data_IF_886075229630
#
_entry.id   IF_886075229630
#
_cell.length_a   1.000
_cell.length_b   1.000
_cell.length_c   1.000
_cell.angle_alpha   90.00
_cell.angle_beta   90.00
_cell.angle_gamma   90.00
#
_symmetry.space_group_name_H-M   'P 1'
#
loop_
_entity.id
_entity.type
_entity.pdbx_description
1 polymer ?
#
# COMPACT_ATOMS: atom_id res chain seq x y z
N UNK A 1 38.91 8.11 -56.62
CA UNK A 1 37.45 8.14 -56.83
C UNK A 1 36.70 7.89 -58.43
N UNK A 2 35.43 6.82 -57.70
CA UNK A 2 34.11 6.61 -58.85
C UNK A 2 33.48 5.01 -57.88
N UNK A 3 32.05 5.58 -57.36
CA UNK A 3 31.51 4.79 -56.61
C UNK A 3 30.48 4.23 -57.75
N UNK A 4 30.21 2.52 -57.61
CA UNK A 4 29.05 1.85 -58.73
C UNK A 4 28.69 1.01 -57.70
N UNK A 5 26.90 1.10 -56.87
CA UNK A 5 26.85 -0.05 -56.49
C UNK A 5 25.16 0.03 -56.94
N UNK A 6 24.51 -0.78 -57.61
CA UNK A 6 23.02 -0.45 -57.91
C UNK A 6 22.08 -0.46 -56.96
N UNK A 7 21.09 -0.35 -56.61
CA UNK A 7 19.97 -0.46 -56.20
C UNK A 7 19.30 -1.46 -55.88
N UNK A 8 18.51 -2.37 -54.64
CA UNK A 8 18.02 -3.25 -54.72
C UNK A 8 17.02 -2.78 -53.57
N UNK A 9 15.84 -2.57 -53.95
CA UNK A 9 14.70 -2.85 -53.22
C UNK A 9 13.58 -2.81 -51.78
N UNK A 10 13.16 -1.95 -51.41
CA UNK A 10 12.15 -2.36 -50.36
C UNK A 10 11.70 -4.02 -50.57
N UNK A 11 11.40 -4.00 -48.83
CA UNK A 11 10.29 -5.43 -48.58
C UNK A 11 9.96 -4.70 -47.27
N UNK A 12 8.77 -3.91 -46.86
CA UNK A 12 8.26 -4.35 -45.64
C UNK A 12 7.72 -5.32 -45.23
N UNK A 13 7.85 -5.94 -44.22
CA UNK A 13 7.82 -7.14 -43.45
C UNK A 13 6.97 -6.57 -42.25
N UNK A 14 5.77 -7.09 -42.37
CA UNK A 14 4.44 -6.91 -41.03
C UNK A 14 4.40 -6.69 -39.75
N UNK A 15 4.43 -5.55 -39.19
CA UNK A 15 3.98 -5.68 -38.06
C UNK A 15 3.09 -6.54 -37.92
N UNK A 16 2.34 -7.03 -36.69
CA UNK A 16 1.30 -8.46 -36.22
C UNK A 16 0.06 -7.19 -35.49
N UNK A 17 -1.03 -7.09 -35.83
CA UNK A 17 -1.83 -6.39 -35.50
C UNK A 17 -2.66 -7.71 -34.38
N UNK A 18 -2.62 -7.34 -33.13
CA UNK A 18 -2.87 -8.16 -32.35
C UNK A 18 -4.12 -6.98 -31.77
N UNK A 19 -5.32 -7.37 -32.67
CA UNK A 19 -7.01 -7.34 -32.75
C UNK A 19 -7.28 -8.16 -31.77
N UNK A 20 -7.34 -8.34 -30.24
CA UNK A 20 -8.32 -8.38 -29.18
C UNK A 20 -9.13 -7.85 -28.53
N UNK A 21 -10.51 -7.73 -29.57
CA UNK A 21 -11.58 -7.47 -29.09
C UNK A 21 -11.86 -8.76 -28.05
N UNK A 22 -11.92 -7.71 -26.79
CA UNK A 22 -12.50 -8.84 -25.59
C UNK A 22 -13.43 -7.92 -24.20
N UNK A 23 -14.56 -8.50 -25.13
CA UNK A 23 -15.62 -8.43 -24.60
C UNK A 23 -15.91 -7.97 -22.66
N UNK A 24 -16.12 -6.79 -22.71
CA UNK A 24 -17.11 -6.45 -21.93
C UNK A 24 -17.77 -7.29 -20.73
N UNK A 25 -17.11 -7.65 -19.36
CA UNK A 25 -17.59 -8.55 -17.94
C UNK A 25 -17.84 -7.48 -17.10
N UNK A 26 -19.26 -6.96 -17.25
CA UNK A 26 -19.62 -6.27 -15.65
C UNK A 26 -19.80 -6.74 -14.77
N UNK A 27 -18.36 -7.06 -14.20
CA UNK A 27 -19.36 -8.09 -12.43
C UNK A 27 -19.61 -6.61 -11.57
N UNK A 28 -21.04 -7.33 -11.69
CA UNK A 28 -21.53 -6.16 -10.64
C UNK A 28 -20.51 -6.88 -8.75
N UNK A 29 -20.12 -6.17 -8.21
CA UNK A 29 -20.15 -5.93 -6.83
C UNK A 29 -20.97 -5.81 -6.13
N UNK A 30 -21.26 -6.83 -5.94
CA UNK A 30 -22.16 -6.82 -4.74
C UNK A 30 -21.73 -5.82 -3.58
N UNK A 31 -22.21 -4.77 -3.44
CA UNK A 31 -21.91 -3.74 -2.42
C UNK A 31 -22.17 -4.66 -1.23
N UNK A 32 -22.20 -5.49 -0.39
CA UNK A 32 -22.34 -5.73 0.76
C UNK A 32 -22.49 -4.77 1.61
N UNK A 33 -23.53 -4.04 1.80
CA UNK A 33 -23.28 -3.17 3.37
C UNK A 33 -22.65 -4.14 4.71
N UNK A 34 -21.58 -4.15 4.95
CA UNK A 34 -21.05 -3.79 5.67
C UNK A 34 -21.24 -2.97 6.96
N UNK A 35 -22.59 -2.80 7.24
CA UNK A 35 -23.31 -2.05 8.11
C UNK A 35 -22.40 -2.27 9.60
N UNK A 36 -20.99 -1.93 9.95
CA UNK A 36 -20.81 -2.22 11.23
C UNK A 36 -21.30 -0.73 11.83
N UNK A 37 -22.67 -1.16 12.26
CA UNK A 37 -22.97 -0.22 13.81
C UNK A 37 -22.00 -0.67 14.99
N UNK A 38 -21.44 0.14 15.24
CA UNK A 38 -20.29 0.17 16.27
C UNK A 38 -21.17 1.21 16.97
N UNK A 39 -22.31 0.53 17.80
CA UNK A 39 -23.10 0.81 19.19
C UNK A 39 -21.96 0.63 20.26
N UNK A 40 -21.18 1.96 20.79
CA UNK A 40 -20.75 1.55 22.36
C UNK A 40 -21.40 2.00 23.17
N UNK A 41 -21.44 0.51 23.25
CA UNK A 41 -22.18 0.35 24.66
C UNK A 41 -22.14 1.11 25.39
N UNK A 42 -22.65 1.32 26.55
CA UNK A 42 -22.49 2.09 27.92
C UNK A 42 -21.38 2.00 28.61
N UNK A 43 -20.96 2.10 30.06
CA UNK A 43 -20.38 2.19 30.97
C UNK A 43 -18.57 2.16 30.67
N UNK A 44 -18.13 2.19 29.72
CA UNK A 44 -16.29 1.96 29.70
C UNK A 44 -15.87 3.72 29.62
N UNK A 45 -14.66 3.57 30.03
CA UNK A 45 -13.91 4.56 29.59
C UNK A 45 -14.27 4.97 28.43
N UNK A 46 -14.38 6.37 28.04
CA UNK A 46 -14.94 7.01 26.64
C UNK A 46 -13.22 7.19 25.93
N UNK A 47 -13.43 5.86 24.89
CA UNK A 47 -12.38 5.48 23.67
C UNK A 47 -12.87 6.97 22.74
N UNK A 48 -11.96 7.90 22.71
CA UNK A 48 -11.67 8.84 21.66
C UNK A 48 -10.59 8.35 21.07
N UNK A 49 -10.80 9.25 20.19
CA UNK A 49 -10.12 9.30 19.11
C UNK A 49 -8.87 9.55 19.55
N UNK A 50 -8.79 10.72 19.88
CA UNK A 50 -7.12 11.33 20.30
C UNK A 50 -6.19 10.04 21.85
N UNK A 51 -7.43 9.36 22.26
CA UNK A 51 -6.60 8.82 23.12
C UNK A 51 -6.25 7.41 22.67
N UNK A 52 -6.89 6.86 21.56
CA UNK A 52 -6.41 5.27 20.73
C UNK A 52 -5.28 6.36 20.15
N UNK A 53 -4.91 7.24 19.74
CA UNK A 53 -3.67 7.72 18.24
C UNK A 53 -2.76 7.71 19.21
N UNK A 54 -3.11 8.52 20.65
CA UNK A 54 -1.98 8.46 21.40
C UNK A 54 -1.72 6.71 22.27
N UNK A 55 -2.34 6.23 22.47
CA UNK A 55 -2.09 4.71 22.94
C UNK A 55 -1.15 3.83 22.22
N UNK A 56 -1.23 3.87 20.57
CA UNK A 56 -1.11 3.81 19.89
C UNK A 56 0.60 4.20 19.23
N UNK A 57 0.65 5.66 19.45
CA UNK A 57 2.04 6.44 19.11
C UNK A 57 2.45 5.45 20.16
N UNK A 58 2.46 5.62 21.25
CA UNK A 58 3.23 5.27 22.34
C UNK A 58 3.38 3.77 22.16
N UNK A 59 2.87 2.96 22.25
CA UNK A 59 3.19 1.41 22.13
C UNK A 59 4.37 1.21 21.09
N UNK A 60 4.01 2.36 19.60
CA UNK A 60 4.42 1.63 18.44
C UNK A 60 6.19 2.13 18.94
N UNK A 61 6.50 3.57 19.57
CA UNK A 61 7.66 4.26 20.37
C UNK A 61 8.31 2.92 21.59
N UNK A 62 7.21 2.51 22.54
CA UNK A 62 8.24 1.21 23.72
C UNK A 62 8.27 0.18 22.58
N UNK A 63 7.83 -0.53 21.57
CA UNK A 63 7.67 -1.10 20.96
C UNK A 63 9.18 -1.52 19.79
N UNK A 64 9.42 -0.12 19.56
CA UNK A 64 10.77 -0.26 18.51
C UNK A 64 12.01 0.21 19.39
N UNK A 65 11.96 0.57 20.32
CA UNK A 65 13.11 0.70 21.85
C UNK A 65 13.05 -0.18 22.53
N UNK A 66 12.52 -0.97 22.35
CA UNK A 66 12.45 -2.37 23.38
C UNK A 66 12.70 -3.81 22.25
N UNK A 67 12.21 -3.52 21.21
CA UNK A 67 12.03 -4.45 20.13
C UNK A 67 13.63 -4.85 19.34
N UNK A 68 13.77 -5.67 18.82
CA UNK A 68 14.87 -6.33 18.31
C UNK A 68 14.76 -6.32 16.72
N UNK A 69 15.04 -4.77 15.71
CA UNK A 69 14.66 -4.42 14.37
C UNK A 69 14.87 -5.53 13.42
N UNK A 70 16.37 -6.03 13.83
CA UNK A 70 16.77 -7.26 12.93
C UNK A 70 16.19 -8.24 12.46
N UNK A 71 15.68 -8.88 13.77
CA UNK A 71 14.67 -10.14 13.88
C UNK A 71 13.37 -9.69 13.01
N UNK A 72 13.04 -8.69 13.48
CA UNK A 72 11.50 -8.35 13.28
C UNK A 72 11.38 -8.22 11.23
N UNK A 73 12.40 -7.52 10.97
CA UNK A 73 13.16 -7.15 9.82
C UNK A 73 13.11 -8.96 8.69
N UNK A 74 14.06 -9.28 9.26
CA UNK A 74 14.10 -10.99 8.90
C UNK A 74 12.86 -11.40 8.77
N UNK A 75 11.93 -11.99 10.01
CA UNK A 75 10.68 -12.59 9.85
C UNK A 75 9.85 -11.99 8.70
N UNK A 76 9.77 -10.84 8.40
CA UNK A 76 8.70 -9.69 7.40
C UNK A 76 9.09 -10.04 5.78
N UNK A 77 10.64 -10.77 6.38
CA UNK A 77 11.38 -10.63 4.64
C UNK A 77 11.79 -9.30 4.20
N UNK A 78 11.96 -8.10 5.01
CA UNK A 78 12.27 -6.67 5.02
C UNK A 78 13.88 -6.47 5.05
N UNK A 79 14.40 -5.35 4.67
CA UNK A 79 15.54 -4.98 5.14
C UNK A 79 15.37 -4.41 6.84
N UNK A 80 16.03 -3.98 7.61
CA UNK A 80 16.53 -3.36 8.88
C UNK A 80 16.27 -1.78 8.29
N UNK A 81 16.67 -1.44 7.33
CA UNK A 81 16.64 -0.07 6.47
C UNK A 81 15.17 0.60 6.26
N UNK A 82 14.09 -0.41 5.42
CA UNK A 82 13.07 -0.07 5.49
C UNK A 82 12.43 -0.86 6.21
N UNK A 83 12.58 -0.78 7.28
CA UNK A 83 11.97 -1.42 8.78
C UNK A 83 12.39 -0.13 9.60
N UNK A 84 13.13 0.96 9.68
CA UNK A 84 13.46 2.13 10.46
C UNK A 84 12.43 3.23 9.88
N UNK A 85 12.71 3.07 8.38
CA UNK A 85 11.53 4.02 7.10
C UNK A 85 10.31 3.61 7.73
N UNK A 86 10.02 2.97 7.74
CA UNK A 86 8.37 2.30 8.29
C UNK A 86 7.87 2.93 9.40
N UNK A 87 8.79 3.02 10.27
CA UNK A 87 8.88 2.65 11.71
C UNK A 87 8.62 4.62 12.45
N UNK A 88 9.37 4.45 11.62
CA UNK A 88 10.30 6.45 12.20
C UNK A 88 8.88 7.21 12.28
N UNK A 89 8.78 8.39 13.09
CA UNK A 89 8.26 9.68 12.49
C UNK A 89 7.83 10.10 11.35
N UNK A 90 6.96 9.94 10.74
CA UNK A 90 6.61 10.41 9.27
C UNK A 90 5.53 10.61 8.70
N UNK A 91 4.96 11.26 7.73
CA UNK A 91 3.29 11.50 7.34
C UNK A 91 2.84 10.50 6.83
N UNK A 92 3.36 9.81 6.13
CA UNK A 92 3.31 8.73 5.02
C UNK A 92 3.82 7.16 4.83
N UNK A 93 4.51 6.74 6.75
CA UNK A 93 5.33 5.82 6.96
C UNK A 93 3.98 4.82 7.71
N UNK A 94 4.18 3.48 7.90
CA UNK A 94 3.33 2.84 8.27
C UNK A 94 3.10 3.21 9.48
N UNK A 95 3.81 3.78 10.84
CA UNK A 95 3.18 4.21 11.25
C UNK A 95 1.97 5.31 11.60
N UNK A 96 2.23 6.03 10.78
CA UNK A 96 1.44 7.20 10.61
C UNK A 96 0.30 6.61 10.25
N UNK A 97 -0.07 5.50 9.34
CA UNK A 97 -1.10 4.81 8.47
C UNK A 97 -1.75 4.27 10.00
N UNK A 98 -1.21 3.46 11.27
CA UNK A 98 -1.57 2.86 11.92
C UNK A 98 -1.68 3.49 13.09
N UNK A 99 -1.81 4.74 13.45
CA UNK A 99 -1.81 5.89 14.58
C UNK A 99 -3.10 6.13 14.03
N UNK A 100 -3.61 6.37 12.34
CA UNK A 100 -4.62 7.17 11.97
C UNK A 100 -5.84 6.65 12.14
N UNK A 101 -5.35 5.26 11.80
CA UNK A 101 -6.26 3.81 11.69
C UNK A 101 -6.79 3.99 12.90
N UNK A 102 -6.04 3.86 14.31
CA UNK A 102 -6.68 3.91 15.54
C UNK A 102 -7.46 5.03 15.99
N UNK A 103 -6.95 6.34 15.32
CA UNK A 103 -7.77 7.33 15.67
C UNK A 103 -9.57 6.98 15.12
N UNK A 104 -9.27 5.89 13.64
CA UNK A 104 -10.76 5.53 13.52
C UNK A 104 -11.24 6.02 12.27
N UNK A 105 -10.02 6.26 10.99
CA UNK A 105 -9.88 6.87 9.62
C UNK A 105 -11.50 7.90 9.38
N UNK A 106 -11.25 9.04 9.39
CA UNK A 106 -12.21 9.95 8.99
C UNK A 106 -13.85 9.28 8.18
N UNK A 107 -14.45 9.45 9.39
CA UNK A 107 -16.15 9.78 8.29
C UNK A 107 -16.20 10.53 7.18
#
# INVERSE_FOLDING_TARGET
MKREASPSDFLMSSSPDIDTSSKKAKSAKDKAQHGTSSGSGAGGPSWTAEKRETLIAELISLGIKAGKPTEIAAKVGITTQQFKDATQNGKNNLRAKVIKAAGGFGK
#
